data_IF_364004722169
#
_entry.id   IF_364004722169
#
_cell.length_a   1.000
_cell.length_b   1.000
_cell.length_c   1.000
_cell.angle_alpha   90.00
_cell.angle_beta   90.00
_cell.angle_gamma   90.00
#
_symmetry.space_group_name_H-M   'P 1'
#
loop_
_entity.id
_entity.type
_entity.pdbx_description
1 polymer ?
#
# COMPACT_ATOMS: atom_id res chain seq x y z
N UNK A 1 26.88 16.04 -2.47
CA UNK A 1 26.60 14.65 -2.42
C UNK A 1 25.03 14.08 -1.90
N UNK A 2 24.28 13.66 -2.24
CA UNK A 2 23.54 12.90 -1.38
C UNK A 2 23.51 11.79 -0.66
N UNK A 3 23.29 11.54 0.74
CA UNK A 3 23.41 10.71 1.35
C UNK A 3 22.85 9.20 1.10
N UNK A 4 23.23 8.14 0.55
CA UNK A 4 22.60 6.81 -0.21
C UNK A 4 21.53 6.56 1.41
N UNK A 5 20.76 5.76 1.56
CA UNK A 5 20.71 5.16 2.84
C UNK A 5 21.11 3.66 2.58
N UNK A 6 21.04 3.30 3.63
CA UNK A 6 21.87 1.51 3.21
C UNK A 6 20.81 0.98 4.12
N UNK A 7 20.71 -0.49 3.94
CA UNK A 7 19.45 -1.61 4.38
C UNK A 7 20.51 -1.74 6.10
N UNK A 8 19.64 -1.30 7.40
CA UNK A 8 20.15 -1.62 8.73
C UNK A 8 20.47 -3.30 8.88
N UNK A 9 21.41 -2.84 9.05
CA UNK A 9 22.56 -4.38 9.53
C UNK A 9 21.36 -5.30 10.67
N UNK A 10 21.03 -6.66 10.55
CA UNK A 10 20.76 -7.50 11.27
C UNK A 10 20.50 -7.46 12.85
N UNK A 11 21.90 -6.86 13.38
CA UNK A 11 21.72 -6.53 14.85
C UNK A 11 20.79 -5.61 15.02
N UNK A 12 20.65 -3.97 14.21
CA UNK A 12 19.88 -3.39 14.16
C UNK A 12 18.50 -3.24 13.85
N UNK A 13 17.89 -4.22 13.08
CA UNK A 13 17.06 -4.87 12.45
C UNK A 13 16.69 -6.48 13.07
N UNK A 14 16.64 -6.74 13.86
CA UNK A 14 16.32 -8.62 14.05
C UNK A 14 15.40 -9.15 12.73
N UNK A 15 15.53 -10.29 12.85
CA UNK A 15 15.06 -10.89 11.61
C UNK A 15 13.66 -11.07 11.73
N UNK A 16 12.41 -10.60 11.28
CA UNK A 16 10.69 -10.40 11.39
C UNK A 16 10.23 -9.80 10.45
N UNK A 17 9.13 -9.98 10.32
CA UNK A 17 8.29 -9.54 9.58
C UNK A 17 8.42 -7.66 9.16
N UNK A 18 8.96 -7.13 10.28
CA UNK A 18 9.33 -5.32 9.75
C UNK A 18 10.67 -5.67 8.73
N UNK A 19 11.77 -6.33 9.12
CA UNK A 19 12.52 -6.45 8.72
C UNK A 19 12.10 -7.18 6.85
N UNK A 20 11.51 -8.17 6.63
CA UNK A 20 10.84 -8.41 5.67
C UNK A 20 10.42 -7.43 4.57
N UNK A 21 9.44 -6.75 5.35
CA UNK A 21 8.93 -5.33 4.21
C UNK A 21 10.01 -4.45 4.10
N UNK A 22 10.89 -4.05 5.25
CA UNK A 22 11.83 -2.65 4.91
C UNK A 22 12.77 -3.21 3.93
N UNK A 23 12.91 -4.93 4.03
CA UNK A 23 13.70 -5.21 3.04
C UNK A 23 13.44 -5.36 1.46
N UNK A 24 12.00 -5.57 1.30
CA UNK A 24 10.93 -5.44 -0.12
C UNK A 24 11.02 -3.98 -0.51
N UNK A 25 10.93 -3.08 0.76
CA UNK A 25 10.92 -2.03 -0.37
C UNK A 25 12.23 -1.20 -0.60
N UNK A 26 13.21 -1.62 0.53
CA UNK A 26 14.84 -1.42 0.11
C UNK A 26 15.39 -2.28 -1.40
N UNK A 27 14.33 -2.76 -1.73
CA UNK A 27 14.74 -3.96 -2.71
C UNK A 27 14.58 -3.06 -4.25
N UNK A 28 13.08 -2.10 -3.87
CA UNK A 28 12.46 -1.24 -4.95
C UNK A 28 13.47 0.17 -5.02
N UNK A 29 13.82 0.40 -3.66
CA UNK A 29 14.69 1.35 -3.96
C UNK A 29 16.30 1.49 -4.63
N UNK A 30 16.68 0.20 -4.47
CA UNK A 30 17.67 -0.10 -5.55
C UNK A 30 17.61 -0.17 -6.92
N UNK A 31 16.17 -1.08 -6.92
CA UNK A 31 16.14 -0.62 -8.49
C UNK A 31 16.00 0.40 -9.01
N UNK A 32 14.70 1.41 -8.55
CA UNK A 32 15.09 2.29 -9.22
C UNK A 32 16.22 3.70 -9.00
N UNK A 33 17.15 3.52 -8.97
CA UNK A 33 18.86 3.73 -8.79
C UNK A 33 18.74 4.21 -7.96
N UNK A 34 18.10 4.25 -6.92
CA UNK A 34 18.62 4.83 -5.31
C UNK A 34 18.38 6.26 -5.48
N UNK A 35 16.75 7.14 -5.41
CA UNK A 35 16.81 8.38 -5.84
C UNK A 35 16.94 9.14 -4.29
N UNK A 36 17.08 10.15 -4.30
CA UNK A 36 16.84 11.20 -3.37
C UNK A 36 15.38 11.07 -2.59
N UNK A 37 15.70 11.11 -1.01
CA UNK A 37 14.75 11.01 -0.66
C UNK A 37 13.82 12.65 -0.62
N UNK A 38 14.37 13.51 -1.46
CA UNK A 38 13.22 14.69 -1.45
C UNK A 38 12.84 14.78 -3.25
N UNK A 39 13.65 13.79 -3.96
CA UNK A 39 13.04 13.14 -5.45
C UNK A 39 11.71 12.66 -4.91
N UNK A 40 11.60 11.31 -4.00
CA UNK A 40 10.74 10.36 -3.79
C UNK A 40 9.29 11.59 -2.98
N UNK A 41 10.20 12.23 -2.32
CA UNK A 41 8.97 13.14 -1.93
C UNK A 41 8.05 14.29 -3.08
N UNK A 42 9.28 14.95 -3.27
CA UNK A 42 8.15 15.52 -4.35
C UNK A 42 7.86 15.10 -5.60
N UNK A 43 8.13 13.75 -6.38
CA UNK A 43 7.26 12.70 -6.78
C UNK A 43 5.94 12.36 -6.48
N UNK A 44 5.88 11.99 -5.38
CA UNK A 44 4.45 11.42 -5.05
C UNK A 44 3.88 12.77 -4.68
N UNK A 45 4.43 14.20 -4.18
CA UNK A 45 3.55 15.27 -4.15
C UNK A 45 3.34 15.78 -5.76
N UNK A 46 3.47 14.89 -6.77
CA UNK A 46 3.21 15.82 -8.17
C UNK A 46 2.33 14.98 -8.67
N UNK A 47 2.06 13.21 -7.96
CA UNK A 47 1.51 12.72 -8.43
C UNK A 47 0.28 12.67 -8.20
N UNK A 48 -1.45 13.11 -8.64
CA UNK A 48 -2.67 13.68 -8.21
C UNK A 48 -3.38 12.36 -8.12
N UNK A 49 -2.94 11.15 -8.39
CA UNK A 49 -3.63 9.98 -8.21
C UNK A 49 -3.14 8.94 -7.05
N UNK A 50 -2.34 9.37 -6.44
CA UNK A 50 -1.89 8.99 -5.33
C UNK A 50 -2.53 9.47 -4.39
N UNK A 51 -3.38 8.63 -3.20
CA UNK A 51 -4.09 9.17 -2.07
C UNK A 51 -3.40 9.09 -0.85
N UNK A 52 -2.10 8.62 -0.82
CA UNK A 52 -1.45 9.07 -0.04
C UNK A 52 -0.24 10.18 0.03
N UNK A 53 0.19 10.76 1.01
CA UNK A 53 1.49 11.59 0.78
C UNK A 53 2.53 11.00 1.83
N UNK A 54 3.59 10.65 1.42
CA UNK A 54 4.76 10.66 2.50
C UNK A 54 6.30 11.89 2.43
N UNK A 55 6.27 12.36 4.16
CA UNK A 55 7.41 13.47 3.87
C UNK A 55 8.67 12.74 4.05
N UNK A 56 9.65 13.30 3.43
CA UNK A 56 11.00 13.01 3.56
C UNK A 56 11.44 11.91 4.70
N UNK A 57 11.18 12.79 5.69
CA UNK A 57 11.45 11.50 7.22
C UNK A 57 10.61 10.60 7.69
N UNK A 58 9.41 10.54 7.03
CA UNK A 58 8.90 9.37 6.92
C UNK A 58 8.95 8.70 5.97
N UNK A 59 9.72 8.55 4.67
CA UNK A 59 10.66 7.34 4.18
C UNK A 59 11.38 7.45 4.11
N UNK A 60 12.55 8.29 4.85
CA UNK A 60 14.13 7.77 5.67
C UNK A 60 13.14 6.62 6.56
N UNK A 61 12.48 7.15 7.84
CA UNK A 61 12.14 6.38 8.85
C UNK A 61 11.58 4.63 8.44
N UNK A 62 11.21 4.72 7.16
CA UNK A 62 10.62 3.64 6.41
C UNK A 62 11.47 2.87 6.14
N UNK A 63 12.22 3.28 5.32
CA UNK A 63 13.49 2.43 4.46
C UNK A 63 14.69 1.74 5.70
N UNK A 64 14.24 2.53 6.81
CA UNK A 64 15.43 2.29 7.99
C UNK A 64 14.36 1.00 8.50
N UNK A 65 13.53 0.98 8.67
CA UNK A 65 12.66 -0.04 9.43
C UNK A 65 12.17 0.51 10.37
N UNK A 66 12.70 2.00 10.81
CA UNK A 66 12.61 2.31 12.19
C UNK A 66 11.05 2.23 12.66
N UNK A 67 10.23 3.21 11.46
CA UNK A 67 8.97 3.10 11.86
C UNK A 67 8.08 2.37 10.57
N UNK A 68 7.25 1.47 11.15
CA UNK A 68 6.03 0.73 9.96
C UNK A 68 4.82 2.16 9.69
N UNK A 69 4.11 2.23 8.57
CA UNK A 69 3.69 3.45 8.44
C UNK A 69 1.92 2.74 9.12
N UNK A 70 1.01 3.46 9.66
CA UNK A 70 -0.45 2.78 9.95
C UNK A 70 -1.26 2.56 8.81
N UNK A 71 -0.98 3.56 7.68
CA UNK A 71 -1.83 3.92 6.41
C UNK A 71 -1.59 3.04 5.40
N UNK A 72 -2.03 2.20 4.63
CA UNK A 72 -1.22 1.31 3.74
C UNK A 72 -1.41 2.27 2.47
N UNK A 73 -2.36 3.41 2.44
CA UNK A 73 -1.89 4.35 1.09
C UNK A 73 -0.97 5.15 1.45
N UNK A 74 -0.05 5.22 2.62
CA UNK A 74 1.30 5.58 2.35
C UNK A 74 2.15 5.24 2.13
N UNK A 75 2.23 3.77 2.03
CA UNK A 75 3.14 2.69 1.80
C UNK A 75 3.09 2.66 0.03
N UNK A 76 1.71 2.35 -0.52
CA UNK A 76 1.65 2.34 -1.99
C UNK A 76 1.93 3.69 -2.60
N UNK A 77 1.73 4.58 -1.41
CA UNK A 77 2.24 6.51 -2.77
C UNK A 77 4.16 6.02 -2.81
N UNK A 78 4.97 5.48 -1.93
CA UNK A 78 6.36 5.42 -2.05
C UNK A 78 6.41 3.74 -2.98
N UNK A 79 5.67 3.36 -3.46
CA UNK A 79 6.33 1.88 -3.88
C UNK A 79 5.63 2.41 -4.92
N UNK A 80 4.42 2.97 -5.37
CA UNK A 80 4.52 3.31 -6.62
C UNK A 80 5.36 4.02 -7.63
N UNK A 81 5.78 5.23 -6.89
CA UNK A 81 7.00 6.32 -6.82
C UNK A 81 8.33 4.96 -7.60
N UNK A 82 8.60 4.48 -6.92
CA UNK A 82 9.45 3.83 -6.93
C UNK A 82 9.49 2.55 -8.26
N UNK A 83 8.69 1.77 -8.30
CA UNK A 83 8.10 1.41 -9.64
C UNK A 83 8.29 2.02 -10.53
N UNK A 84 7.42 3.24 -10.92
CA UNK A 84 7.74 4.18 -11.98
C UNK A 84 9.35 4.35 -12.21
N UNK A 85 9.73 4.68 -11.37
CA UNK A 85 11.25 5.09 -11.69
C UNK A 85 11.87 3.87 -12.08
N UNK A 86 11.91 2.90 -11.64
CA UNK A 86 12.27 1.24 -12.67
C UNK A 86 11.71 1.06 -13.38
N UNK A 87 10.55 1.91 -13.97
CA UNK A 87 10.30 1.36 -15.56
C UNK A 87 9.04 0.53 -15.29
N UNK A 88 8.86 -0.12 -14.04
CA UNK A 88 8.18 -1.43 -13.91
C UNK A 88 6.95 -0.74 -13.13
N UNK A 89 5.82 -0.99 -13.66
CA UNK A 89 4.09 -1.66 -13.06
C UNK A 89 4.08 -1.70 -11.52
N UNK A 90 3.50 -1.65 -10.66
CA UNK A 90 2.99 -1.56 -9.26
C UNK A 90 1.94 -2.88 -9.25
N UNK A 91 0.92 -2.49 -10.13
CA UNK A 91 0.54 -3.78 -10.93
C UNK A 91 0.80 -4.78 -11.90
N UNK A 92 1.71 -4.76 -12.35
CA UNK A 92 2.62 -5.68 -13.20
C UNK A 92 2.50 -7.04 -12.23
N UNK A 93 1.86 -7.84 -13.10
CA UNK A 93 2.14 -9.27 -12.73
C UNK A 93 3.68 -9.55 -13.35
N UNK A 94 4.34 -10.07 -12.09
CA UNK A 94 6.14 -10.34 -12.52
C UNK A 94 5.89 -12.18 -13.14
N UNK A 95 6.60 -12.16 -14.34
CA UNK A 95 6.63 -12.93 -15.24
C UNK A 95 6.07 -14.76 -14.86
N UNK A 96 6.78 -14.77 -13.57
CA UNK A 96 5.87 -16.19 -13.38
C UNK A 96 5.46 -16.34 -11.99
N UNK A 97 4.73 -15.21 -11.81
CA UNK A 97 3.81 -14.92 -9.97
C UNK A 97 2.83 -14.82 -10.16
N UNK A 98 1.52 -15.12 -9.73
CA UNK A 98 0.38 -14.74 -9.90
C UNK A 98 0.00 -13.60 -8.99
N UNK A 99 0.93 -12.77 -8.48
CA UNK A 99 0.74 -11.97 -7.49
C UNK A 99 1.43 -10.95 -7.34
N UNK A 100 1.14 -9.69 -7.58
CA UNK A 100 1.47 -8.41 -8.03
C UNK A 100 2.89 -7.29 -7.30
N UNK A 101 3.28 -6.94 -7.38
CA UNK A 101 4.48 -6.45 -6.95
C UNK A 101 3.75 -5.71 -5.83
N UNK A 102 2.67 -5.51 -5.95
CA UNK A 102 1.73 -4.37 -4.63
C UNK A 102 1.00 -5.08 -3.56
N UNK A 103 0.81 -6.28 -4.25
CA UNK A 103 0.40 -7.48 -3.47
C UNK A 103 1.07 -8.20 -2.40
N UNK A 104 2.02 -8.39 -2.82
CA UNK A 104 3.18 -8.61 -2.53
C UNK A 104 4.31 -7.97 -0.91
N UNK A 105 4.35 -6.69 -1.67
CA UNK A 105 4.35 -5.69 -0.35
C UNK A 105 3.02 -5.29 0.40
N UNK A 106 2.01 -5.39 0.19
CA UNK A 106 0.88 -5.57 1.13
C UNK A 106 0.88 -6.30 2.39
N UNK A 107 0.79 -7.65 1.62
CA UNK A 107 0.95 -8.67 2.60
C UNK A 107 2.31 -8.76 3.32
N UNK A 108 3.44 -8.21 3.27
CA UNK A 108 4.64 -7.98 4.26
C UNK A 108 4.09 -6.62 5.01
N UNK A 109 3.74 -5.73 4.44
CA UNK A 109 3.21 -4.54 5.70
C UNK A 109 2.29 -5.15 6.50
N UNK A 110 1.10 -5.79 6.15
CA UNK A 110 0.13 -6.33 7.31
C UNK A 110 0.59 -7.36 8.30
N UNK A 111 1.54 -8.09 7.75
CA UNK A 111 2.23 -9.13 8.93
C UNK A 111 3.56 -7.94 10.00
N UNK A 112 3.86 -6.96 9.12
CA UNK A 112 4.45 -6.01 9.81
C UNK A 112 4.02 -5.00 10.61
N UNK A 113 2.86 -4.40 10.41
CA UNK A 113 1.87 -3.89 10.63
C UNK A 113 1.25 -4.55 12.72
N UNK A 114 1.03 -5.67 11.94
CA UNK A 114 0.45 -6.71 13.20
C UNK A 114 1.91 -6.70 14.06
N UNK A 115 2.86 -7.13 13.78
CA UNK A 115 3.86 -7.69 14.81
C UNK A 115 4.19 -6.45 15.63
N UNK A 116 4.32 -4.97 14.79
CA UNK A 116 4.87 -3.80 15.65
C UNK A 116 3.21 -3.64 16.39
N UNK A 117 2.15 -3.75 16.42
CA UNK A 117 1.18 -3.53 17.55
C UNK A 117 1.51 -4.83 18.81
N UNK A 118 1.71 -5.93 18.27
CA UNK A 118 2.02 -6.80 19.30
C UNK A 118 3.48 -6.38 19.91
N UNK A 119 4.88 -5.96 19.26
CA UNK A 119 5.60 -5.30 20.11
C UNK A 119 5.39 -4.17 21.10
N UNK A 120 3.93 -3.46 21.05
CA UNK A 120 3.44 -2.53 21.71
C UNK A 120 3.14 -3.07 22.70
N UNK A 121 1.97 -3.98 22.62
CA UNK A 121 1.50 -4.26 23.67
C UNK A 121 2.45 -4.83 24.64
N UNK A 122 2.40 -3.94 26.12
CA UNK A 122 3.60 -4.44 26.83
C UNK A 122 2.81 -6.23 27.91
N UNK A 123 3.51 -6.59 27.38
CA UNK A 123 3.55 -8.15 28.15
C UNK A 123 3.35 -7.54 29.66
N UNK A 124 2.61 -6.84 30.03
CA UNK A 124 2.35 -6.62 31.36
C UNK A 124 1.23 -7.13 31.49
N UNK A 125 1.31 -8.44 32.49
CA UNK A 125 -0.36 -9.10 32.77
C UNK A 125 -0.78 -7.62 33.71
N UNK A 126 -1.61 -7.22 33.29
CA UNK A 126 -2.64 -6.02 33.82
C UNK A 126 -3.05 -6.33 35.08
N UNK A 127 -2.26 -5.83 35.87
CA UNK A 127 -1.99 -5.99 37.46
C UNK A 127 -3.56 -6.35 37.73
N UNK A 128 -4.61 -5.31 37.28
CA UNK A 128 -5.90 -4.92 37.69
C UNK A 128 -6.78 -6.40 37.26
N UNK A 129 -6.36 -6.69 35.70
CA UNK A 129 -7.16 -7.91 35.11
C UNK A 129 -7.45 -9.54 36.00
N UNK A 130 -6.37 -9.44 37.06
CA UNK A 130 -6.49 -10.55 38.08
C UNK A 130 -7.30 -10.42 39.53
N UNK A 131 -7.83 -9.59 39.38
CA UNK A 131 -8.29 -8.70 40.24
C UNK A 131 -10.55 -9.26 40.22
N UNK A 132 -10.44 -9.76 39.23
CA UNK A 132 -11.68 -9.88 39.39
C UNK A 132 -12.28 -11.46 39.21
N UNK A 133 -10.81 -12.77 38.90
CA UNK A 133 -10.78 -14.04 39.43
C UNK A 133 -10.68 -14.08 40.74
N UNK A 134 -10.71 -13.58 41.25
CA UNK A 134 -10.65 -13.85 42.85
C UNK A 134 -11.60 -13.02 43.98
N UNK A 135 -12.68 -12.52 43.22
CA UNK A 135 -13.97 -12.17 44.23
C UNK A 135 -15.17 -12.37 43.60
N UNK A 136 -14.93 -13.51 42.23
CA UNK A 136 -15.95 -13.77 42.05
C UNK A 136 -16.38 -15.94 42.92
N UNK A 137 -16.33 -15.22 44.42
CA UNK A 137 -17.21 -16.23 44.75
C UNK A 137 -18.10 -16.07 44.38
N UNK A 138 -18.66 -17.02 44.21
CA UNK A 138 -19.70 -17.42 43.57
C UNK A 138 -20.79 -17.51 45.22
N UNK A 139 -21.08 -16.48 45.06
CA UNK A 139 -22.87 -16.19 45.89
C UNK A 139 -23.52 -16.81 45.68
N UNK A 140 -23.22 -18.58 45.54
CA UNK A 140 -24.36 -19.59 45.57
C UNK A 140 -26.02 -18.62 46.61
N UNK A 141 -26.37 -17.79 46.19
CA UNK A 141 -27.53 -17.87 47.02
C UNK A 141 -28.32 -18.88 46.92
N UNK A 142 -28.34 -19.47 47.94
CA UNK A 142 -29.18 -20.99 48.22
C UNK A 142 -30.62 -21.02 47.21
N UNK A 143 -30.92 -21.09 46.10
CA UNK A 143 -31.85 -21.13 45.58
C UNK A 143 -32.68 -22.04 46.31
N UNK A 144 -33.73 -21.26 46.58
CA UNK A 144 -35.07 -21.43 47.46
C UNK A 144 -35.69 -22.58 46.42
N UNK A 145 -35.92 -23.61 47.28
CA UNK A 145 -36.88 -24.79 46.01
C UNK A 145 -38.31 -23.94 45.57
N UNK A 146 -38.66 -22.77 45.91
CA UNK A 146 -39.91 -22.02 45.17
C UNK A 146 -39.87 -21.07 44.31
N UNK A 147 -38.61 -21.03 43.96
CA UNK A 147 -37.75 -20.42 42.41
C UNK A 147 -37.74 -21.00 41.44
N UNK A 148 -37.51 -22.68 41.67
CA UNK A 148 -36.88 -23.39 40.41
C UNK A 148 -38.38 -23.65 39.94
N UNK A 149 -39.74 -24.04 40.70
CA UNK A 149 -41.17 -23.98 39.99
C UNK A 149 -41.49 -22.84 39.09
N UNK A 150 -40.62 -21.37 39.54
CA UNK A 150 -41.24 -20.54 38.38
C UNK A 150 -40.80 -20.22 37.26
N UNK A 151 -39.69 -21.26 37.05
CA UNK A 151 -38.74 -21.29 35.78
C UNK A 151 -39.15 -22.21 35.04
N UNK A 152 -39.57 -23.46 35.41
CA UNK A 152 -40.27 -24.17 34.35
C UNK A 152 -41.57 -23.81 33.61
N UNK A 153 -42.30 -23.00 34.06
CA UNK A 153 -43.33 -22.44 33.33
C UNK A 153 -42.91 -21.66 32.61
N UNK A 154 -41.99 -20.65 31.93
CA UNK A 154 -41.85 -19.62 30.97
C UNK A 154 -41.41 -20.22 30.33
N UNK A 155 -40.50 -21.47 30.12
CA UNK A 155 -39.70 -22.62 28.97
C UNK A 155 -41.09 -23.20 27.83
N UNK A 156 -42.10 -23.55 28.59
CA UNK A 156 -43.41 -24.39 27.74
C UNK A 156 -43.91 -23.26 26.77
N UNK A 157 -44.07 -21.85 27.46
CA UNK A 157 -44.86 -20.77 25.92
C UNK A 157 -43.92 -20.26 24.90
N UNK A 158 -42.75 -20.43 25.32
CA UNK A 158 -41.19 -20.33 23.99
C UNK A 158 -41.41 -21.23 23.40
N UNK A 159 -42.08 -22.70 23.26
CA UNK A 159 -42.00 -23.72 22.39
C UNK A 159 -43.29 -23.40 21.00
N UNK A 160 -44.32 -22.79 21.40
CA UNK A 160 -45.06 -22.47 20.74
C UNK A 160 -45.04 -21.55 19.39
N UNK A 161 -44.73 -21.03 19.92
CA UNK A 161 -44.12 -19.71 18.78
C UNK A 161 -43.05 -19.88 17.56
N UNK A 162 -42.40 -20.85 17.71
CA UNK A 162 -41.56 -21.03 15.84
C UNK A 162 -42.39 -21.89 15.34
N UNK A 163 -43.80 -21.97 14.85
CA UNK A 163 -44.13 -23.18 14.07
C UNK A 163 -45.22 -22.25 13.07
N UNK A 164 -44.91 -20.67 12.90
CA UNK A 164 -45.76 -20.06 11.75
C UNK A 164 -44.69 -18.89 11.40
N UNK A 165 -43.55 -19.45 10.95
CA UNK A 165 -43.28 -18.72 9.57
C UNK A 165 -42.58 -19.31 8.23
N UNK A 166 -42.88 -20.36 8.09
CA UNK A 166 -43.14 -21.01 6.82
C UNK A 166 -43.65 -19.95 5.43
N UNK A 167 -42.74 -19.91 4.10
CA UNK A 167 -43.48 -19.57 3.30
C UNK A 167 -44.06 -17.96 2.53
N UNK A 168 -42.83 -17.95 1.88
CA UNK A 168 -42.66 -17.76 0.42
C UNK A 168 -41.97 -16.99 -0.37
N UNK A 169 -41.78 -17.78 -1.69
CA UNK A 169 -41.20 -16.93 -3.04
C UNK A 169 -39.43 -17.70 -3.16
N UNK A 170 -39.54 -18.85 -3.74
CA UNK A 170 -38.91 -19.04 -5.08
C UNK A 170 -39.95 -18.77 -6.24
N UNK A 171 -39.00 -18.38 -6.87
CA UNK A 171 -39.35 -17.84 -8.56
C UNK A 171 -37.93 -16.90 -8.96
N UNK A 172 -37.09 -17.04 -10.11
CA UNK A 172 -37.20 -18.09 -11.37
C UNK A 172 -35.84 -17.95 -11.67
N UNK A 173 -35.64 -19.67 -12.24
CA UNK A 173 -35.10 -19.75 -13.16
C UNK A 173 -35.29 -18.81 -14.99
N UNK A 174 -34.29 -18.27 -15.42
CA UNK A 174 -34.97 -18.14 -16.74
C UNK A 174 -33.31 -17.29 -17.58
N UNK A 175 -33.18 -18.32 -18.29
CA UNK A 175 -32.13 -17.97 -19.37
C UNK A 175 -31.92 -16.99 -20.21
N UNK A 176 -31.06 -15.77 -20.30
CA UNK A 176 -31.19 -14.72 -21.56
C UNK A 176 -30.03 -14.72 -21.83
N UNK A 177 -29.67 -15.64 -23.42
CA UNK A 177 -29.27 -15.32 -24.55
C UNK A 177 -28.86 -13.46 -24.60
N UNK A 178 -28.01 -13.39 -24.65
CA UNK A 178 -27.33 -11.77 -25.67
C UNK A 178 -25.70 -11.72 -26.57
N UNK A 179 -25.67 -12.93 -27.29
CA UNK A 179 -25.16 -12.44 -28.56
C UNK A 179 -25.79 -11.42 -29.11
N UNK A 180 -24.70 -10.18 -29.47
CA UNK A 180 -24.51 -9.34 -30.71
C UNK A 180 -25.52 -7.93 -30.32
N UNK A 181 -24.79 -7.21 -30.28
CA UNK A 181 -24.93 -6.78 -31.63
C UNK A 181 -23.66 -5.15 -31.13
N UNK A 182 -23.16 -5.41 -32.63
CA UNK A 182 -22.03 -4.02 -32.53
C UNK A 182 -22.85 -2.61 -33.22
N UNK A 183 -22.22 -1.77 -33.21
CA UNK A 183 -22.76 -0.42 -33.80
C UNK A 183 -22.72 0.85 -33.13
N UNK A 184 -21.88 1.57 -33.29
CA UNK A 184 -21.96 3.49 -33.38
C UNK A 184 -23.16 3.99 -33.46
N UNK A 185 -22.50 5.47 -32.35
CA UNK A 185 -23.50 6.48 -33.25
C UNK A 185 -22.51 7.59 -31.79
N UNK A 186 -21.78 8.62 -32.00
CA UNK A 186 -21.45 9.82 -32.09
C UNK A 186 -22.85 10.19 -31.31
N UNK A 187 -22.49 11.48 -30.49
CA UNK A 187 -23.16 12.12 -30.10
C UNK A 187 -22.07 12.93 -29.32
N UNK A 188 -22.05 14.34 -30.01
CA UNK A 188 -21.48 15.58 -29.54
C UNK A 188 -22.30 16.23 -28.45
N UNK A 189 -21.45 16.51 -27.68
CA UNK A 189 -22.20 17.21 -25.98
C UNK A 189 -21.38 18.39 -25.38
N UNK A 190 -21.83 19.22 -26.94
CA UNK A 190 -20.82 20.90 -25.91
C UNK A 190 -21.80 21.50 -24.90
N UNK A 191 -21.17 20.90 -23.80
CA UNK A 191 -21.79 21.90 -22.43
C UNK A 191 -20.98 22.95 -22.46
N UNK A 192 -21.52 24.07 -22.46
CA UNK A 192 -21.23 25.50 -22.21
C UNK A 192 -20.51 25.96 -20.70
N UNK A 193 -19.44 26.61 -20.24
CA UNK A 193 -19.10 26.93 -19.23
C UNK A 193 -19.60 28.26 -19.30
N UNK A 194 -20.16 29.17 -18.03
CA UNK A 194 -20.67 30.44 -18.11
C UNK A 194 -19.23 31.00 -17.76
N UNK A 195 -19.47 32.20 -18.78
CA UNK A 195 -18.43 33.47 -18.96
C UNK A 195 -18.38 34.15 -17.40
N UNK A 196 -17.62 34.20 -16.72
CA UNK A 196 -17.76 34.90 -15.55
C UNK A 196 -17.09 36.22 -15.48
N UNK A 197 -17.74 37.75 -16.00
CA UNK A 197 -17.61 38.76 -15.53
C UNK A 197 -16.20 39.22 -15.05
N UNK A 198 -15.67 40.21 -15.87
CA UNK A 198 -14.40 40.77 -15.69
C UNK A 198 -14.92 41.60 -14.76
N UNK A 199 -14.12 41.62 -13.48
CA UNK A 199 -14.08 42.60 -11.90
C UNK A 199 -12.55 43.44 -12.43
N UNK A 200 -12.58 44.10 -13.01
CA UNK A 200 -11.45 45.75 -12.92
C UNK A 200 -10.91 46.54 -11.93
N UNK A 201 -10.42 46.33 -11.33
CA UNK A 201 -9.43 47.27 -10.14
C UNK A 201 -8.31 46.53 -9.91
N UNK A 202 -6.84 47.51 -9.80
CA UNK A 202 -6.16 47.46 -8.79
C UNK A 202 -5.16 47.05 -9.23
N UNK A 203 -4.32 48.03 -10.15
CA UNK A 203 -2.42 47.59 -10.49
C UNK A 203 -2.33 48.33 -9.02
N UNK A 204 -1.08 47.80 -8.79
CA UNK A 204 0.06 48.03 -7.66
C UNK A 204 1.66 47.60 -8.54
N UNK A 205 2.33 48.38 -9.32
CA UNK A 205 3.11 48.20 -10.14
C UNK A 205 4.46 47.91 -9.16
N UNK A 206 5.16 46.91 -9.50
CA UNK A 206 6.43 46.44 -9.46
C UNK A 206 7.25 46.57 -10.45
N UNK A 207 8.61 47.32 -10.21
CA UNK A 207 9.67 48.08 -11.16
C UNK A 207 10.24 47.05 -12.04
N UNK A 208 9.97 47.05 -13.30
CA UNK A 208 10.33 45.89 -14.48
C UNK A 208 11.80 46.75 -14.59
N UNK A 209 13.08 45.76 -14.18
CA UNK A 209 14.24 45.86 -14.80
C UNK A 209 14.34 45.64 -15.98
N UNK A 210 14.63 46.76 -16.77
CA UNK A 210 15.61 46.37 -18.39
C UNK A 210 16.43 45.73 -18.77
N UNK A 211 16.64 44.96 -19.82
CA UNK A 211 17.42 44.75 -20.46
C UNK A 211 17.64 43.00 -20.46
N UNK A 212 17.00 42.15 -21.31
CA UNK A 212 17.54 41.10 -21.93
C UNK A 212 16.75 40.97 -23.45
N UNK A 213 17.40 40.78 -24.56
CA UNK A 213 17.04 40.97 -25.87
C UNK A 213 16.39 39.32 -26.45
N UNK A 214 15.00 39.95 -27.10
CA UNK A 214 14.59 39.08 -27.41
C UNK A 214 15.30 38.02 -28.78
N UNK A 215 15.58 37.24 -28.74
CA UNK A 215 15.77 36.30 -30.12
C UNK A 215 15.02 35.64 -30.06
N UNK A 216 14.20 35.77 -30.93
CA UNK A 216 13.70 34.91 -32.00
C UNK A 216 13.55 33.32 -31.92
N UNK A 217 12.15 33.17 -31.59
CA UNK A 217 12.02 31.15 -32.23
C UNK A 217 11.75 31.25 -33.07
N UNK A 218 12.82 31.26 -34.16
CA UNK A 218 13.10 30.42 -35.58
C UNK A 218 12.86 29.27 -35.33
N UNK A 219 11.53 28.89 -36.39
CA UNK A 219 11.15 27.68 -36.79
C UNK A 219 12.26 26.79 -37.73
N UNK A 220 12.83 25.75 -37.67
CA UNK A 220 14.15 24.89 -38.12
C UNK A 220 13.52 23.59 -38.06
N UNK A 221 13.04 22.45 -38.99
CA UNK A 221 13.52 22.58 -40.20
C UNK A 221 14.58 21.60 -39.61
N UNK A 222 14.21 20.40 -40.35
CA UNK A 222 15.02 18.62 -39.68
C UNK A 222 16.28 19.14 -40.45
N UNK A 223 17.60 18.46 -39.04
CA UNK A 223 18.60 18.35 -39.65
C UNK A 223 18.89 16.86 -39.07
N UNK A 224 18.81 15.85 -40.01
CA UNK A 224 19.12 14.40 -39.26
C UNK A 224 20.88 14.34 -38.80
N UNK A 225 21.53 15.01 -38.03
CA UNK A 225 22.75 14.79 -37.43
C UNK A 225 22.90 13.81 -36.34
N UNK A 226 23.69 13.07 -36.94
CA UNK A 226 24.23 12.01 -35.82
C UNK A 226 24.20 12.34 -34.93
N UNK A 227 23.49 11.50 -33.68
CA UNK A 227 24.06 11.55 -32.09
C UNK A 227 25.20 10.85 -32.03
N UNK A 228 26.01 11.73 -31.40
CA UNK A 228 27.24 10.84 -31.56
C UNK A 228 26.87 10.04 -30.12
N UNK A 229 26.96 8.47 -29.90
CA UNK A 229 27.31 7.52 -29.20
C UNK A 229 27.00 7.71 -28.00
N UNK A 230 26.19 7.83 -27.32
CA UNK A 230 25.99 8.33 -25.82
C UNK A 230 26.43 6.75 -25.15
N UNK A 231 27.52 6.52 -25.08
CA UNK A 231 28.04 5.03 -24.35
C UNK A 231 26.75 5.11 -23.07
N UNK A 232 25.86 4.53 -22.85
CA UNK A 232 24.93 3.97 -22.63
C UNK A 232 25.97 3.01 -21.42
N UNK A 233 25.97 3.66 -19.86
CA UNK A 233 27.03 2.47 -18.65
C UNK A 233 25.62 1.66 -18.56
N UNK A 234 24.76 1.63 -19.19
CA UNK A 234 23.41 0.43 -18.53
C UNK A 234 23.39 -0.56 -19.63
N UNK A 235 23.77 -0.51 -20.81
CA UNK A 235 24.15 -1.88 -21.84
C UNK A 235 24.69 -3.24 -21.52
N UNK A 236 25.08 -3.03 -20.48
CA UNK A 236 26.25 -4.28 -19.61
C UNK A 236 25.42 -4.84 -18.81
N UNK A 237 24.72 -3.98 -18.20
CA UNK A 237 23.91 -4.96 -16.83
C UNK A 237 22.67 -5.31 -16.78
N UNK A 238 23.15 -6.56 -16.94
CA UNK A 238 22.23 -7.62 -17.18
C UNK A 238 21.66 -8.35 -15.95
N UNK A 239 20.65 -7.89 -15.66
CA UNK A 239 19.71 -8.34 -14.16
C UNK A 239 19.31 -9.92 -14.32
N UNK A 240 19.92 -10.81 -14.32
CA UNK A 240 18.93 -12.18 -14.07
C UNK A 240 19.67 -13.39 -13.42
N UNK A 241 21.30 -13.48 -14.18
CA UNK A 241 21.97 -14.62 -13.96
C UNK A 241 22.86 -15.30 -13.02
N UNK A 242 23.03 -14.18 -12.14
CA UNK A 242 24.08 -14.66 -10.92
C UNK A 242 22.57 -14.79 -9.53
N UNK A 243 21.34 -14.75 -9.64
CA UNK A 243 21.01 -15.08 -8.33
C UNK A 243 20.30 -16.60 -8.21
N UNK A 244 20.30 -17.09 -9.67
CA UNK A 244 19.59 -18.34 -9.53
C UNK A 244 20.67 -19.38 -8.72
N UNK A 245 21.82 -19.23 -9.15
CA UNK A 245 23.17 -20.27 -8.43
C UNK A 245 23.76 -20.18 -7.17
N UNK A 246 23.33 -19.29 -6.60
CA UNK A 246 23.93 -18.79 -5.22
C UNK A 246 22.70 -19.26 -4.28
N UNK A 247 21.38 -19.76 -4.33
CA UNK A 247 20.59 -19.77 -3.89
C UNK A 247 20.14 -21.66 -3.60
N UNK A 248 20.66 -22.26 -4.62
CA UNK A 248 21.11 -23.56 -4.69
C UNK A 248 21.83 -24.24 -3.71
N UNK A 249 23.56 -23.50 -3.43
CA UNK A 249 24.28 -23.61 -2.74
C UNK A 249 24.36 -23.46 -0.70
N UNK A 250 22.91 -22.89 -0.55
CA UNK A 250 23.36 -22.72 0.64
C UNK A 250 22.14 -23.89 1.49
N UNK A 251 21.77 -24.57 0.98
CA UNK A 251 21.12 -25.75 1.90
C UNK A 251 21.42 -26.81 2.07
N UNK A 252 22.37 -27.35 2.40
CA UNK A 252 23.06 -28.24 3.66
C UNK A 252 23.98 -28.18 4.53
N UNK A 253 23.26 -27.88 5.14
CA UNK A 253 24.08 -27.87 6.87
C UNK A 253 24.93 -29.83 6.82
N UNK A 254 25.99 -30.14 6.81
CA UNK A 254 27.08 -31.07 6.89
C UNK A 254 26.88 -31.77 7.98
N UNK A 255 25.71 -32.86 8.43
CA UNK A 255 25.79 -33.66 9.89
C UNK A 255 27.05 -33.44 10.68
N UNK A 256 27.26 -33.48 11.42
CA UNK A 256 28.69 -33.72 12.03
C UNK A 256 28.85 -35.67 11.97
N UNK A 257 29.79 -35.68 12.14
CA UNK A 257 30.53 -37.59 12.36
C UNK A 257 30.19 -37.94 13.65
N UNK A 258 29.68 -38.78 14.00
CA UNK A 258 29.69 -39.45 14.89
C UNK A 258 31.04 -39.22 16.13
#
# INVERSE_FOLDING_TARGET
MGRFITMPSEWVLPPGPVRGFTQALYDWYKAAGRPSLTEIADDIASHDALRGSASRETIRKMLRGETVPQRWTTVEAVLTVLCERDGTSPQGEPEYSEVTHGQRVKRLWDEAVEAAHQAREPIMPNPWAQKDEAGSGESTRPVTVAEAEAQAAIEDAEMAHAADTGQVSAVATEGGDRRGLAQQSRGSGLGAWPTASSGQAGRGGWPTAPGVPAHAWRTNGSDPLQEPERNDPFQDWQPGTEWAEAVEKSQYPSEPPF
#
